data_IF_196163602826
#
_entry.id   IF_196163602826
#
_cell.length_a   1.000
_cell.length_b   1.000
_cell.length_c   1.000
_cell.angle_alpha   90.00
_cell.angle_beta   90.00
_cell.angle_gamma   90.00
#
_symmetry.space_group_name_H-M   'P 1'
#
loop_
_entity.id
_entity.type
_entity.pdbx_description
1 polymer ?
#
# COMPACT_ATOMS: atom_id res chain seq x y z
N UNK A 1 54.87 3.86 -21.07
CA UNK A 1 53.74 4.39 -20.79
C UNK A 1 52.33 3.50 -21.69
N UNK A 2 53.04 2.73 -23.07
CA UNK A 2 51.99 2.19 -24.15
C UNK A 2 51.31 0.75 -23.23
N UNK A 3 52.00 0.27 -22.24
CA UNK A 3 51.28 -0.90 -21.99
C UNK A 3 50.38 -1.28 -20.53
N UNK A 4 49.69 -0.25 -19.96
CA UNK A 4 49.41 0.18 -19.17
C UNK A 4 47.48 0.65 -20.37
N UNK A 5 48.01 1.02 -20.99
CA UNK A 5 46.34 1.29 -22.45
C UNK A 5 45.59 0.03 -22.27
N UNK A 6 47.07 -0.59 -22.99
CA UNK A 6 46.30 -2.16 -23.75
C UNK A 6 46.02 -3.11 -22.59
N UNK A 7 46.21 -2.65 -21.54
CA UNK A 7 45.81 -3.82 -20.59
C UNK A 7 44.35 -3.48 -19.84
N UNK A 8 43.92 -2.23 -19.72
CA UNK A 8 42.80 -1.18 -19.07
C UNK A 8 41.52 -1.40 -20.33
N UNK A 9 41.93 -1.74 -21.52
CA UNK A 9 41.02 -1.67 -22.55
C UNK A 9 40.75 -3.75 -22.60
N UNK A 10 41.52 -4.39 -22.71
CA UNK A 10 41.37 -5.66 -22.70
C UNK A 10 40.36 -5.96 -21.46
N UNK A 11 40.73 -6.23 -20.45
CA UNK A 11 40.11 -5.89 -18.97
C UNK A 11 38.62 -5.28 -19.26
N UNK A 12 38.26 -3.66 -19.76
CA UNK A 12 36.78 -3.56 -19.99
C UNK A 12 36.53 -4.37 -21.19
N UNK A 13 37.20 -4.63 -21.81
CA UNK A 13 36.46 -5.75 -22.91
C UNK A 13 36.37 -7.32 -22.60
N UNK A 14 36.98 -7.58 -21.76
CA UNK A 14 36.57 -9.09 -20.65
C UNK A 14 35.18 -9.01 -20.26
N UNK A 15 34.67 -7.66 -19.50
CA UNK A 15 33.54 -7.52 -18.63
C UNK A 15 32.36 -7.55 -19.52
N UNK A 16 32.96 -7.19 -20.31
CA UNK A 16 31.05 -7.17 -21.49
C UNK A 16 30.81 -8.37 -22.39
N UNK A 17 31.92 -9.51 -22.39
CA UNK A 17 31.41 -10.77 -22.90
C UNK A 17 31.04 -11.52 -21.66
N UNK A 18 30.94 -11.39 -20.19
CA UNK A 18 30.54 -12.29 -19.72
C UNK A 18 29.20 -11.87 -18.69
N UNK A 19 28.93 -10.51 -19.35
CA UNK A 19 27.74 -9.93 -18.74
C UNK A 19 26.43 -10.68 -19.13
N UNK A 20 25.83 -11.17 -17.73
CA UNK A 20 24.58 -11.79 -17.51
C UNK A 20 23.35 -10.91 -18.90
N UNK A 21 22.41 -12.14 -19.61
CA UNK A 21 21.49 -11.11 -20.50
C UNK A 21 20.38 -11.80 -20.15
N UNK A 22 19.21 -11.08 -19.94
CA UNK A 22 17.75 -11.50 -19.57
C UNK A 22 16.93 -10.95 -20.56
N UNK A 23 15.85 -11.72 -20.89
CA UNK A 23 14.37 -11.46 -21.50
C UNK A 23 14.09 -9.69 -20.08
N UNK A 24 13.59 -8.92 -21.38
CA UNK A 24 12.65 -7.75 -20.85
C UNK A 24 11.74 -7.37 -21.30
N UNK A 25 10.51 -7.59 -20.35
CA UNK A 25 8.78 -7.12 -20.64
C UNK A 25 8.67 -6.30 -19.11
N UNK A 26 7.46 -5.60 -19.61
CA UNK A 26 6.52 -5.25 -19.41
C UNK A 26 4.95 -5.43 -19.91
N UNK A 27 4.30 -6.51 -19.27
CA UNK A 27 3.32 -7.02 -20.09
C UNK A 27 2.56 -7.79 -19.22
N UNK A 28 1.19 -7.62 -20.14
CA UNK A 28 0.21 -8.73 -18.93
C UNK A 28 0.26 -9.62 -19.72
N UNK A 29 0.24 -9.87 -21.16
CA UNK A 29 -0.15 -10.84 -21.63
C UNK A 29 0.75 -11.32 -23.02
N UNK A 30 1.50 -12.28 -22.98
CA UNK A 30 1.88 -12.96 -23.85
C UNK A 30 3.33 -13.90 -22.84
N UNK A 31 4.02 -14.63 -23.65
CA UNK A 31 4.92 -15.60 -23.38
C UNK A 31 6.35 -14.26 -23.31
N UNK A 32 6.47 -14.02 -22.31
CA UNK A 32 8.19 -13.16 -22.12
C UNK A 32 9.17 -13.40 -22.97
N UNK A 33 9.39 -14.90 -23.14
CA UNK A 33 9.99 -15.19 -24.56
C UNK A 33 10.28 -15.07 -25.55
N UNK A 34 8.61 -13.88 -25.86
CA UNK A 34 9.70 -13.54 -27.71
C UNK A 34 9.98 -11.61 -27.16
N UNK A 35 10.30 -11.43 -26.13
CA UNK A 35 10.64 -9.94 -25.74
C UNK A 35 12.16 -9.54 -26.04
N UNK A 36 12.37 -8.47 -25.85
CA UNK A 36 13.72 -7.92 -26.17
C UNK A 36 14.68 -8.32 -25.19
N UNK A 37 15.61 -8.64 -25.94
CA UNK A 37 16.76 -9.23 -24.94
C UNK A 37 17.76 -7.96 -24.03
N UNK A 38 17.93 -7.79 -22.69
CA UNK A 38 18.85 -6.82 -22.10
C UNK A 38 20.48 -7.29 -21.49
N UNK A 39 21.33 -6.82 -21.91
CA UNK A 39 22.69 -7.26 -20.98
C UNK A 39 22.58 -6.45 -19.21
N UNK A 40 22.89 -7.24 -18.53
CA UNK A 40 23.19 -6.92 -17.24
C UNK A 40 23.91 -5.83 -16.95
N UNK A 41 23.79 -5.01 -16.17
CA UNK A 41 25.14 -3.90 -15.69
C UNK A 41 25.91 -4.60 -14.88
N UNK A 42 27.34 -3.70 -14.94
CA UNK A 42 27.83 -4.42 -13.58
C UNK A 42 27.09 -4.43 -12.20
N UNK A 43 27.32 -5.52 -11.05
CA UNK A 43 26.78 -5.72 -10.08
C UNK A 43 24.68 -6.17 -10.29
N UNK A 44 24.33 -6.06 -11.54
CA UNK A 44 23.29 -7.55 -11.69
C UNK A 44 23.70 -8.22 -11.82
N UNK A 45 23.29 -9.24 -11.12
CA UNK A 45 24.06 -10.84 -10.86
C UNK A 45 22.87 -11.95 -11.36
N UNK A 46 21.38 -11.49 -11.61
CA UNK A 46 20.05 -12.15 -11.70
C UNK A 46 19.12 -11.37 -12.67
N UNK A 47 18.54 -12.56 -13.33
CA UNK A 47 17.46 -12.18 -13.97
C UNK A 47 16.15 -12.31 -13.08
N UNK A 48 15.33 -11.46 -13.11
CA UNK A 48 14.38 -11.61 -12.59
C UNK A 48 12.75 -11.91 -13.20
N UNK A 49 11.62 -11.94 -12.57
CA UNK A 49 10.30 -12.57 -12.81
C UNK A 49 9.33 -11.72 -12.14
N UNK A 50 8.15 -10.70 -11.97
CA UNK A 50 7.60 -10.06 -11.19
C UNK A 50 6.39 -10.55 -11.65
N UNK A 51 5.46 -10.81 -10.75
CA UNK A 51 4.14 -10.98 -11.18
C UNK A 51 3.28 -10.37 -10.03
N UNK A 52 2.33 -9.35 -10.68
CA UNK A 52 1.71 -8.42 -9.81
C UNK A 52 -0.02 -8.62 -9.98
N UNK A 53 -0.69 -8.72 -9.05
CA UNK A 53 -2.38 -8.67 -9.87
C UNK A 53 -3.04 -7.91 -8.15
N UNK A 54 -3.79 -7.03 -8.99
CA UNK A 54 -4.88 -6.25 -7.66
C UNK A 54 -6.18 -7.27 -7.72
N UNK A 55 -6.64 -7.68 -6.45
CA UNK A 55 -7.50 -8.26 -5.73
C UNK A 55 -8.90 -7.36 -5.85
N UNK A 56 -9.98 -7.79 -7.95
CA UNK A 56 -10.89 -7.13 -7.49
C UNK A 56 -10.66 -6.48 -9.05
N UNK A 57 -9.70 -6.31 -9.32
CA UNK A 57 -9.57 -5.23 -10.39
C UNK A 57 -8.28 -5.68 -11.51
N UNK A 58 -8.97 -5.56 -13.10
CA UNK A 58 -7.95 -5.72 -13.81
C UNK A 58 -7.04 -5.59 -14.19
N UNK A 59 -5.97 -5.70 -13.59
CA UNK A 59 -4.78 -4.72 -13.54
C UNK A 59 -3.20 -5.38 -13.47
N UNK A 60 -3.50 -7.04 -13.59
CA UNK A 60 -2.43 -8.02 -13.45
C UNK A 60 -1.30 -7.62 -14.47
N UNK A 61 0.06 -7.43 -13.78
CA UNK A 61 1.57 -7.05 -14.44
C UNK A 61 2.84 -7.91 -14.47
N UNK A 62 3.21 -8.66 -15.24
CA UNK A 62 4.41 -9.11 -15.46
C UNK A 62 5.43 -8.44 -16.17
N UNK A 63 6.20 -8.81 -15.04
CA UNK A 63 7.93 -7.96 -15.35
C UNK A 63 8.96 -8.67 -15.64
N UNK A 64 9.68 -8.63 -16.19
CA UNK A 64 11.28 -9.09 -16.14
C UNK A 64 12.17 -8.33 -16.74
N UNK A 65 13.65 -8.74 -16.44
CA UNK A 65 14.89 -7.63 -16.49
C UNK A 65 15.94 -8.42 -15.22
N UNK A 66 16.92 -7.37 -15.71
CA UNK A 66 18.14 -7.78 -14.83
C UNK A 66 17.75 -7.01 -13.57
N UNK A 67 18.62 -8.09 -12.60
CA UNK A 67 18.36 -7.35 -11.16
C UNK A 67 19.14 -7.78 -10.52
N UNK A 68 19.40 -7.64 -8.97
CA UNK A 68 20.35 -7.92 -8.09
C UNK A 68 19.73 -9.28 -7.16
N UNK A 69 20.23 -10.46 -6.94
CA UNK A 69 19.99 -11.81 -6.31
C UNK A 69 19.71 -11.44 -4.99
N UNK A 70 19.92 -10.03 -4.15
CA UNK A 70 19.04 -10.07 -2.73
C UNK A 70 17.71 -9.06 -3.18
N UNK A 71 17.43 -8.65 -4.34
CA UNK A 71 15.90 -8.26 -4.52
C UNK A 71 15.21 -9.39 -4.72
N UNK A 72 15.40 -10.43 -5.00
CA UNK A 72 14.72 -11.58 -5.17
C UNK A 72 14.40 -12.31 -3.88
N UNK A 73 15.34 -12.40 -2.92
CA UNK A 73 15.11 -12.61 -1.68
C UNK A 73 13.89 -11.94 -0.88
N UNK A 74 13.93 -10.58 -0.88
CA UNK A 74 13.32 -9.53 -0.28
C UNK A 74 11.68 -10.31 -0.33
N UNK A 75 11.26 -10.55 -1.52
CA UNK A 75 10.15 -10.60 -1.51
C UNK A 75 9.42 -12.31 -1.55
N UNK A 76 9.29 -12.91 -0.72
CA UNK A 76 8.46 -13.73 -0.09
C UNK A 76 6.84 -13.95 -1.44
N UNK A 77 6.84 -14.34 -1.84
CA UNK A 77 5.89 -13.75 -2.76
C UNK A 77 4.56 -14.30 -1.87
N UNK A 78 3.40 -13.19 -2.27
CA UNK A 78 2.08 -13.60 -1.20
C UNK A 78 1.19 -12.16 -1.74
N UNK A 79 0.23 -11.86 -0.76
CA UNK A 79 -0.68 -10.90 -0.53
C UNK A 79 0.10 -9.97 0.78
N UNK A 80 -0.39 -8.49 0.13
CA UNK A 80 -0.37 -7.34 1.26
C UNK A 80 -1.60 -6.60 0.97
N UNK A 81 -2.69 -6.61 1.40
CA UNK A 81 -4.07 -6.46 1.20
C UNK A 81 -4.32 -7.03 -0.04
N UNK A 82 -4.82 -6.30 -1.10
CA UNK A 82 -4.98 -6.29 -2.04
C UNK A 82 -4.00 -6.55 -3.22
N UNK A 83 -2.49 -6.38 -3.00
CA UNK A 83 -1.73 -6.29 -3.95
C UNK A 83 -1.20 -7.90 -3.36
N UNK A 84 -1.57 -9.16 -4.46
CA UNK A 84 -0.48 -10.09 -4.78
C UNK A 84 0.67 -9.55 -5.89
N UNK A 85 1.79 -10.66 -5.32
CA UNK A 85 3.02 -10.37 -5.76
C UNK A 85 3.34 -11.30 -5.55
N UNK A 86 4.17 -12.07 -6.91
CA UNK A 86 5.16 -13.22 -6.51
C UNK A 86 6.46 -12.83 -7.36
N UNK A 87 7.60 -13.37 -7.18
CA UNK A 87 9.02 -12.43 -7.56
C UNK A 87 9.60 -14.05 -7.75
N UNK A 88 10.52 -14.46 -8.91
CA UNK A 88 11.85 -15.67 -9.11
C UNK A 88 12.54 -14.85 -9.94
N UNK A 89 13.72 -15.65 -9.00
CA UNK A 89 15.16 -15.40 -9.98
C UNK A 89 15.90 -16.04 -10.34
N UNK A 90 17.22 -16.04 -11.19
CA UNK A 90 17.87 -17.25 -11.79
C UNK A 90 19.13 -16.23 -12.37
N UNK A 91 20.15 -17.60 -12.02
CA UNK A 91 21.67 -16.58 -12.16
C UNK A 91 22.39 -16.97 -13.82
N UNK A 92 21.57 -17.26 -14.60
CA UNK A 92 21.84 -18.35 -16.09
C UNK A 92 21.27 -17.46 -16.70
N UNK A 93 21.85 -17.04 -18.33
CA UNK A 93 21.20 -16.43 -19.43
C UNK A 93 20.57 -16.74 -19.95
N UNK A 94 19.49 -15.70 -20.29
CA UNK A 94 17.56 -15.98 -20.44
C UNK A 94 17.18 -17.16 -20.45
N UNK A 95 17.30 -17.22 -19.17
CA UNK A 95 16.64 -18.28 -18.28
C UNK A 95 15.06 -18.58 -18.51
N UNK A 96 14.65 -19.65 -18.63
CA UNK A 96 13.43 -19.71 -19.21
C UNK A 96 12.49 -19.46 -18.57
N UNK A 97 11.38 -17.96 -19.09
CA UNK A 97 10.47 -17.08 -18.61
C UNK A 97 9.74 -18.07 -17.97
N UNK A 98 8.75 -17.76 -17.01
CA UNK A 98 7.45 -18.21 -16.32
C UNK A 98 6.73 -17.88 -17.27
N UNK A 99 6.06 -18.85 -17.64
CA UNK A 99 4.94 -18.36 -18.36
C UNK A 99 3.85 -17.44 -17.81
N UNK A 100 3.32 -16.85 -17.91
CA UNK A 100 2.21 -16.32 -17.20
C UNK A 100 0.98 -15.96 -18.25
N UNK A 101 0.04 -16.36 -18.21
CA UNK A 101 -0.80 -16.22 -18.46
C UNK A 101 -1.91 -15.61 -17.94
N UNK A 102 -2.31 -14.04 -18.14
CA UNK A 102 -3.44 -14.00 -17.05
C UNK A 102 -5.03 -14.69 -17.86
N UNK A 103 -5.61 -15.28 -16.76
CA UNK A 103 -6.36 -16.10 -17.60
C UNK A 103 -7.72 -15.18 -17.36
N UNK A 104 -8.29 -14.29 -18.85
CA UNK A 104 -9.33 -13.21 -18.53
C UNK A 104 -10.59 -14.26 -19.49
N UNK A 105 -10.96 -15.51 -18.63
CA UNK A 105 -12.48 -15.38 -18.94
C UNK A 105 -13.46 -14.29 -19.67
N UNK A 106 -13.79 -14.19 -20.52
CA UNK A 106 -14.76 -13.20 -20.71
C UNK A 106 -15.22 -12.60 -22.49
N UNK A 107 -16.15 -12.20 -22.75
CA UNK A 107 -15.84 -11.62 -24.11
C UNK A 107 -15.56 -10.15 -23.69
N UNK A 108 -14.46 -9.65 -24.84
CA UNK A 108 -14.20 -7.82 -24.69
C UNK A 108 -15.30 -7.56 -24.63
N UNK A 109 -15.64 -6.42 -24.31
CA UNK A 109 -16.86 -5.41 -24.38
C UNK A 109 -16.70 -4.47 -24.75
N UNK A 110 -15.65 -3.80 -25.34
CA UNK A 110 -15.28 -2.59 -25.96
C UNK A 110 -14.70 -1.60 -25.31
N UNK A 111 -14.80 -1.64 -24.36
CA UNK A 111 -13.69 -0.57 -23.25
C UNK A 111 -12.67 -1.21 -23.00
N UNK A 112 -11.63 -0.35 -23.80
CA UNK A 112 -10.18 -0.02 -23.59
C UNK A 112 -9.43 0.32 -21.85
N UNK A 113 -8.59 -0.03 -20.90
CA UNK A 113 -8.45 1.22 -19.85
C UNK A 113 -7.00 0.87 -19.71
N UNK A 114 -5.64 1.73 -19.58
CA UNK A 114 -4.33 1.66 -19.07
C UNK A 114 -4.42 0.91 -17.62
N UNK A 115 -3.63 -0.40 -18.02
CA UNK A 115 -3.86 -0.75 -17.02
C UNK A 115 -1.89 -1.64 -16.67
N UNK A 116 -1.42 -1.54 -15.28
CA UNK A 116 -0.71 -1.34 -14.79
C UNK A 116 -0.47 -1.20 -12.98
N UNK A 117 0.51 -2.41 -12.88
CA UNK A 117 0.73 -1.96 -11.18
C UNK A 117 2.20 -1.61 -11.17
N UNK A 118 3.00 -0.22 -10.32
CA UNK A 118 4.14 -0.21 -10.67
C UNK A 118 3.94 1.57 -9.89
N UNK A 119 5.40 2.11 -10.15
CA UNK A 119 5.98 3.05 -9.82
C UNK A 119 5.27 4.36 -11.02
N UNK A 120 5.84 5.98 -10.31
CA UNK A 120 5.01 6.83 -11.61
C UNK A 120 5.97 6.36 -12.99
N UNK A 121 7.16 6.20 -13.25
CA UNK A 121 7.78 5.88 -14.44
C UNK A 121 6.95 4.45 -15.32
N UNK A 122 6.53 3.58 -14.86
CA UNK A 122 5.88 2.54 -15.14
C UNK A 122 4.25 2.66 -15.55
N UNK A 123 3.81 3.35 -14.84
CA UNK A 123 2.44 3.89 -14.68
C UNK A 123 1.80 5.03 -14.69
N UNK A 124 2.84 5.57 -15.49
CA UNK A 124 2.66 7.02 -16.05
C UNK A 124 1.57 7.63 -17.21
N UNK A 125 1.42 8.51 -18.06
CA UNK A 125 0.68 8.47 -18.40
C UNK A 125 0.54 7.43 -19.97
N UNK A 126 1.67 7.05 -20.66
CA UNK A 126 1.65 6.44 -21.17
C UNK A 126 1.77 4.59 -20.93
N UNK A 127 0.75 4.71 -19.72
CA UNK A 127 0.92 3.56 -19.16
C UNK A 127 0.32 2.25 -20.29
N UNK A 128 0.51 1.35 -20.53
CA UNK A 128 -0.27 0.11 -21.29
C UNK A 128 -2.06 -0.03 -21.72
N UNK A 129 -2.46 -0.09 -22.29
CA UNK A 129 -4.43 0.03 -22.77
C UNK A 129 -4.65 -1.72 -22.88
N UNK A 130 -5.34 -1.56 -22.04
CA UNK A 130 -6.02 -3.27 -22.25
C UNK A 130 -7.46 -3.08 -22.62
N UNK A 131 -7.70 -4.65 -23.26
CA UNK A 131 -9.47 -4.40 -23.11
C UNK A 131 -10.04 -4.98 -22.00
N UNK A 132 -10.87 -4.56 -21.94
CA UNK A 132 -11.63 -5.00 -20.77
C UNK A 132 -12.86 -5.85 -21.26
N UNK A 133 -13.10 -6.58 -19.98
CA UNK A 133 -14.03 -8.08 -20.44
C UNK A 133 -15.57 -8.36 -19.52
N UNK A 134 -15.96 -9.12 -20.14
CA UNK A 134 -17.47 -9.19 -19.43
C UNK A 134 -18.17 -7.34 -18.76
N UNK A 135 -18.49 -7.51 -17.98
CA UNK A 135 -18.97 -6.42 -17.01
C UNK A 135 -17.77 -5.18 -16.51
N UNK A 136 -16.96 -4.95 -16.82
CA UNK A 136 -16.14 -4.39 -16.98
C UNK A 136 -16.01 -3.10 -17.78
N UNK A 137 -16.87 -2.23 -17.66
CA UNK A 137 -17.09 -1.31 -18.49
C UNK A 137 -16.48 0.45 -17.39
N UNK A 138 -15.67 0.38 -16.55
CA UNK A 138 -14.64 1.48 -16.02
C UNK A 138 -13.91 1.08 -16.22
N UNK A 139 -12.86 2.35 -15.94
CA UNK A 139 -11.56 2.24 -15.88
C UNK A 139 -11.22 2.97 -14.11
N UNK A 140 -10.42 2.55 -13.58
CA UNK A 140 -10.40 2.44 -12.09
C UNK A 140 -8.26 2.79 -12.71
N UNK A 141 -7.85 4.38 -11.50
CA UNK A 141 -6.99 4.40 -11.14
C UNK A 141 -6.85 4.67 -9.27
N UNK A 142 -6.05 3.63 -9.00
CA UNK A 142 -5.58 3.78 -7.61
C UNK A 142 -4.06 4.76 -7.17
N UNK A 143 -3.92 5.60 -6.42
CA UNK A 143 -2.82 6.75 -6.26
C UNK A 143 -2.78 6.17 -4.72
N UNK A 144 -1.75 5.29 -4.25
CA UNK A 144 -1.20 4.98 -2.82
C UNK A 144 -0.41 5.49 -2.57
N UNK A 145 0.02 6.00 -1.10
CA UNK A 145 1.59 6.08 0.04
C UNK A 145 0.85 5.56 1.13
N UNK A 146 1.78 4.46 1.61
CA UNK A 146 2.05 3.89 3.15
C UNK A 146 2.66 4.95 4.01
N UNK A 147 2.24 4.15 5.13
CA UNK A 147 3.15 4.34 6.27
C UNK A 147 4.81 3.90 5.96
N UNK A 148 6.21 5.05 6.53
CA UNK A 148 7.02 3.73 6.45
C UNK A 148 7.23 2.92 6.49
N UNK A 149 8.28 1.99 5.87
CA UNK A 149 8.52 0.31 5.95
C UNK A 149 7.47 -0.51 5.64
N UNK A 150 6.76 0.35 4.33
CA UNK A 150 5.69 -0.51 3.62
C UNK A 150 6.38 -0.37 2.04
N UNK A 151 6.58 -1.44 1.33
CA UNK A 151 7.00 -1.71 0.24
C UNK A 151 6.55 -2.09 -0.41
N UNK A 152 5.01 -1.27 -0.86
CA UNK A 152 4.09 -1.50 -1.68
C UNK A 152 4.31 -0.05 -3.20
N UNK A 153 3.85 -1.00 -4.15
CA UNK A 153 3.65 -0.38 -5.37
C UNK A 153 2.58 0.86 -5.66
N UNK A 154 3.18 2.28 -5.85
CA UNK A 154 2.38 3.52 -5.42
C UNK A 154 0.96 3.75 -6.20
N UNK A 155 1.17 3.14 -7.50
CA UNK A 155 0.10 3.07 -8.49
C UNK A 155 -0.28 1.95 -8.91
N UNK A 156 -1.63 1.96 -9.51
CA UNK A 156 -2.26 0.43 -10.18
C UNK A 156 -3.65 1.53 -10.59
N UNK A 157 -3.64 1.02 -12.06
CA UNK A 157 -4.66 1.15 -13.26
C UNK A 157 -4.69 -0.33 -13.70
N UNK A 158 -6.43 -0.11 -14.17
CA UNK A 158 -7.06 -1.13 -14.99
C UNK A 158 -8.40 -1.30 -15.25
N UNK A 159 -8.86 -1.78 -15.83
CA UNK A 159 -10.23 -2.36 -15.87
C UNK A 159 -11.08 -2.71 -14.71
N UNK A 160 -12.54 -2.25 -13.61
CA UNK A 160 -13.54 -2.18 -12.80
C UNK A 160 -14.51 -2.32 -13.52
N UNK A 161 -15.55 -2.66 -12.77
CA UNK A 161 -17.08 -2.38 -12.62
C UNK A 161 -18.02 -1.86 -11.93
N UNK A 162 -18.78 -1.66 -11.76
CA UNK A 162 -19.79 -0.80 -11.18
C UNK A 162 -19.68 -1.32 -9.75
N UNK A 163 -18.87 -1.99 -8.84
CA UNK A 163 -18.81 -2.22 -7.70
C UNK A 163 -17.16 -0.80 -7.26
N UNK A 164 -16.89 -0.36 -8.41
CA UNK A 164 -15.82 0.09 -7.94
C UNK A 164 -16.12 1.84 -7.89
N UNK A 165 -15.98 2.64 -6.66
CA UNK A 165 -16.18 4.11 -6.72
C UNK A 165 -15.81 5.08 -6.09
N UNK A 166 -15.25 6.46 -6.43
CA UNK A 166 -14.65 7.86 -6.17
C UNK A 166 -14.09 7.05 -4.86
N UNK A 167 -12.93 6.96 -4.03
CA UNK A 167 -12.26 6.97 -2.82
C UNK A 167 -11.18 7.44 -2.27
N UNK A 168 -11.27 8.57 -1.25
CA UNK A 168 -10.27 8.88 -0.74
C UNK A 168 -10.21 8.31 0.81
N UNK A 169 -8.97 8.16 1.01
CA UNK A 169 -8.60 7.67 2.54
C UNK A 169 -7.32 8.55 2.30
N UNK A 170 -7.40 9.34 3.64
CA UNK A 170 -6.36 9.82 3.81
C UNK A 170 -6.27 9.96 5.68
N UNK A 171 -4.54 9.25 5.85
CA UNK A 171 -4.60 9.14 7.63
C UNK A 171 -2.69 9.96 7.73
N UNK A 172 -2.96 10.36 9.17
CA UNK A 172 -1.88 10.84 9.53
C UNK A 172 -1.68 10.72 10.95
N UNK A 173 -0.32 10.03 11.48
CA UNK A 173 0.39 9.42 12.10
C UNK A 173 1.64 10.64 12.80
N UNK A 174 1.55 11.22 13.65
CA UNK A 174 2.95 12.23 13.81
C UNK A 174 3.06 12.81 12.50
N UNK A 175 4.40 12.83 12.26
CA UNK A 175 4.82 13.37 10.99
C UNK A 175 4.54 12.45 9.87
N UNK A 176 3.80 11.19 9.78
CA UNK A 176 3.98 10.29 9.14
C UNK A 176 2.20 10.41 8.13
N UNK A 177 2.67 10.28 6.90
CA UNK A 177 1.70 10.62 5.65
C UNK A 177 0.90 9.69 5.36
N UNK A 178 -0.40 9.02 4.95
CA UNK A 178 -0.99 8.14 4.26
C UNK A 178 -1.65 8.17 3.22
N UNK A 179 -2.35 7.47 2.62
CA UNK A 179 -3.37 7.60 1.51
C UNK A 179 -3.82 6.50 0.80
N UNK A 180 -4.76 6.56 0.33
CA UNK A 180 -5.60 5.85 -1.32
C UNK A 180 -6.22 6.70 -1.78
N UNK A 181 -6.40 6.60 -2.95
CA UNK A 181 -7.04 7.80 -3.98
C UNK A 181 -7.08 6.70 -5.14
N UNK A 182 -8.61 6.81 -4.59
CA UNK A 182 -9.15 5.52 -6.27
C UNK A 182 -10.09 6.53 -7.02
N UNK A 183 -9.94 6.43 -8.38
CA UNK A 183 -10.64 7.18 -9.36
C UNK A 183 -11.02 6.54 -10.29
N UNK A 184 -12.64 6.63 -10.33
CA UNK A 184 -13.46 5.92 -11.63
C UNK A 184 -13.83 6.04 -12.93
N UNK A 185 -13.82 6.43 -13.99
CA UNK A 185 -14.30 6.95 -14.68
C UNK A 185 -14.94 5.97 -15.81
N UNK A 186 -15.91 6.59 -16.72
CA UNK A 186 -16.37 5.56 -18.26
C UNK A 186 -16.15 6.22 -18.94
N UNK A 187 -15.56 5.39 -20.15
CA UNK A 187 -14.79 5.75 -21.74
C UNK A 187 -13.96 5.20 -21.57
N UNK A 188 -13.41 4.62 -23.28
CA UNK A 188 -11.77 4.14 -22.94
C UNK A 188 -10.84 4.99 -22.71
N UNK A 189 -10.13 4.38 -22.07
CA UNK A 189 -8.41 5.18 -21.72
C UNK A 189 -8.76 6.30 -20.51
N UNK A 190 -9.68 6.57 -20.26
CA UNK A 190 -10.14 7.96 -19.45
C UNK A 190 -9.39 8.10 -17.94
N UNK A 191 -8.61 6.68 -17.55
CA UNK A 191 -7.49 6.42 -16.58
C UNK A 191 -6.27 6.84 -16.69
N UNK A 192 -5.61 7.65 -17.79
CA UNK A 192 -4.78 8.54 -17.86
C UNK A 192 -4.21 9.46 -17.42
N UNK A 193 -4.64 9.47 -16.05
CA UNK A 193 -4.42 10.81 -15.31
C UNK A 193 -2.93 10.34 -14.80
N UNK A 194 -2.41 11.51 -13.98
CA UNK A 194 -1.12 11.80 -13.21
C UNK A 194 -1.15 11.05 -12.29
N UNK A 195 -0.12 10.70 -11.34
CA UNK A 195 0.17 9.66 -10.70
C UNK A 195 -1.14 11.40 -9.56
N UNK A 196 -1.74 10.90 -8.42
CA UNK A 196 -2.45 11.74 -7.16
C UNK A 196 -1.55 11.75 -6.45
N UNK A 197 -0.19 12.68 -5.98
CA UNK A 197 0.19 13.19 -4.57
C UNK A 197 -1.09 14.10 -3.88
N UNK A 198 -1.38 13.79 -3.11
CA UNK A 198 -2.34 13.72 -1.79
C UNK A 198 -1.26 14.99 -1.05
N UNK A 199 -1.31 16.35 -0.75
CA UNK A 199 -0.75 16.87 0.44
C UNK A 199 -1.89 17.37 1.86
N UNK A 200 -1.17 16.94 2.59
CA UNK A 200 -1.45 17.56 4.14
C UNK A 200 -2.66 18.45 3.91
N UNK A 201 -2.53 19.63 3.65
CA UNK A 201 -3.26 20.41 3.45
C UNK A 201 -2.73 21.77 4.30
N UNK A 202 -3.69 22.62 4.99
CA UNK A 202 -3.33 23.91 5.66
C UNK A 202 -4.56 22.89 6.96
N UNK A 203 -4.14 23.44 8.52
CA UNK A 203 -4.24 22.83 9.71
C UNK A 203 -5.93 23.58 9.28
N UNK A 204 -6.79 22.49 9.81
CA UNK A 204 -8.17 22.46 9.60
C UNK A 204 -8.94 22.63 10.91
N UNK A 205 -8.31 22.96 12.12
CA UNK A 205 -8.90 23.47 13.58
C UNK A 205 -8.99 22.28 15.01
N UNK A 206 -9.34 21.19 13.92
CA UNK A 206 -9.45 20.01 14.55
C UNK A 206 -7.83 19.35 15.32
N UNK A 207 -7.93 19.07 16.49
CA UNK A 207 -6.81 18.38 17.38
C UNK A 207 -7.14 17.03 17.69
N UNK A 208 -6.07 16.08 17.60
CA UNK A 208 -6.06 14.37 18.03
C UNK A 208 -4.77 14.12 18.43
N UNK A 209 -5.40 13.36 18.91
CA UNK A 209 -4.29 12.54 19.83
C UNK A 209 -2.95 11.64 18.75
N UNK A 210 -2.29 11.35 19.19
CA UNK A 210 -1.11 10.62 18.03
C UNK A 210 -0.85 9.55 18.53
N UNK A 211 0.02 8.22 18.33
CA UNK A 211 0.69 7.22 18.64
C UNK A 211 0.88 6.19 17.35
N UNK A 212 1.75 5.84 17.17
CA UNK A 212 2.34 4.24 16.83
C UNK A 212 3.09 3.54 18.00
N UNK A 213 2.15 2.43 18.26
CA UNK A 213 2.37 1.60 18.82
C UNK A 213 4.06 0.30 18.57
N UNK A 214 4.74 -0.12 18.68
CA UNK A 214 5.86 -0.66 18.81
C UNK A 214 5.56 -1.80 19.54
N UNK A 215 5.35 -2.27 20.74
CA UNK A 215 5.37 -3.18 21.78
C UNK A 215 5.35 -2.52 23.16
N UNK A 216 6.09 -1.23 22.81
CA UNK A 216 6.84 -0.74 23.87
C UNK A 216 6.21 0.65 25.06
N UNK A 217 4.45 0.67 24.42
CA UNK A 217 3.68 1.12 24.82
C UNK A 217 3.13 2.70 24.41
N UNK A 218 3.80 2.89 23.52
CA UNK A 218 3.79 4.48 22.44
C UNK A 218 2.72 5.06 23.13
N UNK A 219 1.40 4.25 22.50
CA UNK A 219 -0.05 4.57 22.74
C UNK A 219 -0.44 4.78 24.56
N UNK A 220 0.06 4.58 25.39
CA UNK A 220 -0.07 4.53 26.91
C UNK A 220 -0.50 5.81 26.89
N UNK A 221 -1.41 6.27 28.08
CA UNK A 221 -2.35 7.40 28.44
C UNK A 221 -1.18 8.67 28.28
N UNK A 222 -0.07 8.51 29.01
CA UNK A 222 0.71 9.77 29.31
C UNK A 222 1.98 9.71 28.27
N UNK A 223 1.94 8.96 27.09
CA UNK A 223 3.07 9.12 25.73
C UNK A 223 2.43 9.69 24.75
N UNK A 224 0.83 9.98 24.73
CA UNK A 224 0.24 9.88 23.57
C UNK A 224 0.79 11.86 23.27
N UNK A 225 0.96 11.87 22.06
CA UNK A 225 1.02 13.29 21.55
C UNK A 225 -0.28 13.75 20.98
N UNK A 226 0.20 14.98 20.70
CA UNK A 226 -1.14 16.35 20.26
C UNK A 226 -0.58 16.19 18.75
N UNK A 227 -1.66 16.24 17.74
CA UNK A 227 -1.77 16.28 16.58
C UNK A 227 -2.28 17.54 16.02
N UNK A 228 -2.42 18.23 15.14
CA UNK A 228 -3.20 19.06 14.35
C UNK A 228 -3.23 18.76 13.31
N UNK A 229 -5.15 18.39 13.05
CA UNK A 229 -4.81 17.87 11.81
C UNK A 229 -5.60 18.98 10.71
N UNK A 230 -5.10 18.44 9.69
CA UNK A 230 -4.71 19.15 8.37
C UNK A 230 -5.89 18.96 7.39
N UNK A 231 -5.68 19.75 6.39
CA UNK A 231 -6.69 19.16 4.93
C UNK A 231 -7.94 18.54 5.58
N UNK A 232 -8.44 17.84 4.45
CA UNK A 232 -9.79 16.64 4.85
C UNK A 232 -9.80 15.56 5.52
N UNK A 233 -8.29 15.61 6.18
CA UNK A 233 -8.67 14.70 7.67
C UNK A 233 -9.32 15.03 9.05
N UNK A 234 -10.64 15.00 8.51
CA UNK A 234 -11.89 15.90 9.59
C UNK A 234 -12.47 15.11 10.75
N UNK A 235 -11.67 13.82 10.79
CA UNK A 235 -11.94 13.10 12.12
C UNK A 235 -10.38 12.53 12.84
N UNK A 236 -10.25 12.79 14.45
CA UNK A 236 -9.77 11.74 15.37
C UNK A 236 -9.90 10.39 14.69
N UNK A 237 -9.07 9.40 14.70
CA UNK A 237 -9.08 8.29 14.49
C UNK A 237 -8.33 7.16 15.16
N UNK A 238 -8.62 6.34 15.80
CA UNK A 238 -8.45 5.13 17.20
C UNK A 238 -8.43 3.84 16.20
N UNK A 239 -7.22 3.37 16.14
CA UNK A 239 -7.09 2.19 15.07
C UNK A 239 -6.95 1.12 16.46
N UNK A 240 -7.58 0.18 16.41
CA UNK A 240 -7.67 -1.29 17.79
C UNK A 240 -7.16 -2.54 16.73
N UNK A 241 -6.56 -3.37 17.41
CA UNK A 241 -6.38 -4.58 17.09
C UNK A 241 -7.79 -5.85 17.25
N UNK A 242 -8.13 -5.65 16.01
CA UNK A 242 -9.54 -6.63 16.19
C UNK A 242 -9.91 -7.95 17.25
N UNK A 243 -8.54 -8.98 17.23
CA UNK A 243 -8.39 -10.13 18.14
C UNK A 243 -8.70 -9.28 19.94
N UNK A 244 -7.92 -8.39 19.95
CA UNK A 244 -7.73 -7.66 21.20
C UNK A 244 -7.95 -6.10 21.10
N UNK A 245 -9.54 -5.74 21.40
CA UNK A 245 -9.73 -4.41 21.33
C UNK A 245 -9.24 -3.47 22.68
N UNK A 246 -8.74 -4.05 23.25
CA UNK A 246 -8.46 -3.32 24.21
C UNK A 246 -6.58 -2.55 23.82
N UNK A 247 -5.91 -3.11 23.00
CA UNK A 247 -4.20 -2.99 22.39
C UNK A 247 -5.04 -1.91 21.45
N UNK A 248 -4.20 -0.62 21.57
CA UNK A 248 -4.29 0.37 20.76
C UNK A 248 -3.51 0.05 19.51
N UNK A 249 -3.18 -0.23 18.44
CA UNK A 249 -2.40 0.08 17.09
C UNK A 249 -1.52 1.42 16.52
N UNK A 250 -2.71 2.19 16.85
CA UNK A 250 -2.12 3.93 16.55
C UNK A 250 -3.27 5.02 16.68
N UNK A 251 -2.87 6.21 16.62
CA UNK A 251 -3.79 7.35 16.63
C UNK A 251 -3.70 8.07 15.33
N UNK A 252 -4.35 8.49 15.63
CA UNK A 252 -3.92 10.14 14.05
C UNK A 252 -4.72 11.49 13.88
N UNK A 253 -4.78 11.60 12.94
CA UNK A 253 -5.87 12.31 12.03
C UNK A 253 -6.37 11.77 10.95
N UNK A 254 -7.37 11.29 10.10
CA UNK A 254 -7.71 10.77 8.71
C UNK A 254 -9.52 11.45 8.45
N UNK A 255 -9.41 11.26 7.00
CA UNK A 255 -11.20 11.41 6.41
C UNK A 255 -12.02 10.32 7.28
N UNK A 256 -13.17 10.78 7.05
CA UNK A 256 -14.62 9.90 7.37
C UNK A 256 -14.54 8.31 6.95
N UNK A 257 -13.92 8.62 5.68
CA UNK A 257 -13.80 7.29 4.83
C UNK A 257 -12.74 6.35 5.33
N UNK A 258 -11.72 6.79 6.26
CA UNK A 258 -10.94 5.63 6.82
C UNK A 258 -11.76 4.94 8.26
N UNK A 259 -12.86 5.15 8.93
CA UNK A 259 -13.40 5.20 9.47
C UNK A 259 -15.19 4.30 9.25
N UNK A 260 -15.25 4.34 8.24
CA UNK A 260 -16.64 3.39 7.30
C UNK A 260 -15.93 2.40 6.26
N UNK A 261 -15.25 2.66 5.50
CA UNK A 261 -14.73 1.49 5.05
C UNK A 261 -14.34 0.56 5.13
N UNK A 262 -15.40 -0.76 4.70
CA UNK A 262 -14.74 -1.88 4.75
C UNK A 262 -14.02 -2.31 3.70
N UNK A 263 -13.40 -1.70 3.06
CA UNK A 263 -12.85 -1.53 2.02
C UNK A 263 -10.82 -1.87 1.92
N UNK A 264 -10.79 -3.09 2.08
CA UNK A 264 -9.66 -3.91 2.29
C UNK A 264 -8.56 -3.10 1.84
N UNK A 265 -8.60 -2.12 0.76
CA UNK A 265 -7.56 -1.16 0.34
C UNK A 265 -6.70 -0.11 1.25
N UNK A 266 -7.30 -0.28 2.09
CA UNK A 266 -6.62 0.96 3.23
C UNK A 266 -6.29 -0.22 4.54
N UNK A 267 -6.85 -2.05 4.90
CA UNK A 267 -6.24 -2.39 5.64
C UNK A 267 -4.67 -2.64 5.67
N UNK A 268 -3.61 -1.87 4.33
CA UNK A 268 -2.57 -1.69 4.66
C UNK A 268 -2.12 -0.64 5.09
N UNK A 269 -2.97 0.15 5.49
CA UNK A 269 -3.02 1.11 6.43
C UNK A 269 -2.98 1.18 7.41
N UNK A 270 -3.74 0.23 8.56
CA UNK A 270 -4.19 0.23 9.83
C UNK A 270 -3.70 -1.09 9.92
N UNK A 271 -2.81 -2.12 9.65
CA UNK A 271 -2.47 -3.39 9.85
C UNK A 271 -3.76 -4.36 9.36
N UNK A 272 -3.02 -5.42 8.94
CA UNK A 272 -4.76 -6.69 8.55
C UNK A 272 -5.64 -7.14 9.64
N UNK A 273 -5.59 -6.72 11.05
CA UNK A 273 -6.11 -7.38 12.06
C UNK A 273 -6.30 -6.55 13.21
N UNK A 274 -7.29 -5.32 12.11
CA UNK A 274 -7.35 -4.06 13.18
C UNK A 274 -8.87 -3.38 12.35
N UNK A 275 -9.24 -2.64 13.16
CA UNK A 275 -10.36 -1.73 13.06
C UNK A 275 -10.36 -0.22 13.47
N UNK A 276 -10.75 0.82 12.79
CA UNK A 276 -10.84 1.93 13.00
C UNK A 276 -12.10 3.08 13.45
N UNK A 277 -11.93 3.28 14.66
CA UNK A 277 -12.85 3.99 15.61
C UNK A 277 -12.77 5.41 15.03
N UNK A 278 -13.59 6.36 15.12
CA UNK A 278 -13.62 7.37 14.59
C UNK A 278 -14.79 8.40 15.36
N UNK A 279 -14.14 9.97 15.73
CA UNK A 279 -14.98 10.85 16.30
C UNK A 279 -14.58 12.01 15.55
N UNK A 280 -15.62 13.40 15.72
CA UNK A 280 -15.18 14.60 14.67
C UNK A 280 -15.28 15.74 15.68
N UNK A 281 -14.64 15.63 17.58
CA UNK A 281 -14.54 16.68 18.38
C UNK A 281 -13.19 16.61 18.65
N UNK A 282 -12.46 17.69 19.28
CA UNK A 282 -10.76 17.59 19.26
C UNK A 282 -10.83 16.91 20.26
N UNK A 283 -9.95 16.04 20.63
CA UNK A 283 -9.14 14.77 21.33
C UNK A 283 -9.96 13.98 21.92
N UNK A 284 -11.24 13.83 21.37
CA UNK A 284 -12.37 12.38 21.04
C UNK A 284 -11.54 11.54 21.53
N UNK A 285 -10.43 11.20 20.67
CA UNK A 285 -9.28 9.60 20.58
C UNK A 285 -9.03 9.13 21.78
N UNK A 286 -8.72 10.11 22.77
CA UNK A 286 -7.96 10.21 24.14
C UNK A 286 -8.10 9.03 24.65
N UNK A 287 -9.60 8.33 24.24
CA UNK A 287 -9.86 6.94 25.43
C UNK A 287 -8.61 6.10 24.97
N UNK A 288 -8.16 5.28 26.38
CA UNK A 288 -7.49 4.03 26.37
C UNK A 288 -8.64 3.38 26.75
N UNK A 289 -8.43 1.46 26.24
CA UNK A 289 -9.26 0.58 26.82
C UNK A 289 -8.91 0.47 28.36
N UNK A 290 -9.82 -0.55 29.59
CA UNK A 290 -9.85 0.33 30.97
C UNK A 290 -8.51 -0.54 31.35
N UNK A 291 -7.52 1.03 32.15
CA UNK A 291 -6.86 0.82 33.13
C UNK A 291 -7.81 0.89 34.00
N UNK A 292 -8.10 0.27 34.73
CA UNK A 292 -8.36 -0.25 36.21
C UNK A 292 -10.29 0.38 36.89
N UNK A 293 -10.45 -0.51 37.70
CA UNK A 293 -12.12 -0.47 38.24
C UNK A 293 -12.26 1.15 38.50
N UNK A 294 -12.54 2.02 38.13
CA UNK A 294 -12.82 3.35 38.78
C UNK A 294 -13.63 3.06 39.85
N UNK A 295 -13.04 2.92 40.93
CA UNK A 295 -13.20 3.39 42.18
C UNK A 295 -14.46 4.40 42.30
N UNK A 296 -15.47 4.01 42.17
CA UNK A 296 -16.75 4.97 42.75
C UNK A 296 -16.53 5.26 43.84
N UNK A 297 -16.91 6.58 44.19
CA UNK A 297 -16.93 7.24 45.09
C UNK A 297 -17.77 6.80 46.07
N UNK A 298 -18.66 5.95 45.67
CA UNK A 298 -20.30 5.53 45.90
C UNK A 298 -20.36 4.90 47.39
N UNK A 299 -19.72 4.21 47.79
CA UNK A 299 -19.51 3.28 49.27
C UNK A 299 -19.00 3.88 50.28
N UNK A 300 -18.41 4.95 50.57
CA UNK A 300 -18.24 6.08 51.68
C UNK A 300 -19.49 6.52 52.42
N UNK A 301 -20.65 6.62 51.43
CA UNK A 301 -22.01 7.44 51.96
C UNK A 301 -23.19 6.18 52.26
N UNK A 302 -22.74 4.83 52.30
CA UNK A 302 -23.97 3.72 52.58
C UNK A 302 -23.22 3.36 54.10
N UNK A 303 -21.78 3.50 54.17
CA UNK A 303 -21.52 2.92 55.44
C UNK A 303 -22.13 4.00 56.85
N UNK A 304 -21.70 5.22 56.20
CA UNK A 304 -21.74 6.75 56.87
C UNK A 304 -23.81 6.46 57.58
N UNK A 305 -24.62 5.96 56.50
CA UNK A 305 -26.18 6.09 56.50
C UNK A 305 -25.73 4.77 57.22
N UNK A 306 -25.44 3.64 57.26
CA UNK A 306 -25.81 2.43 58.78
C UNK A 306 -25.11 2.31 59.69
N UNK A 307 -24.15 3.11 59.90
CA UNK A 307 -23.38 3.04 60.99
C UNK A 307 -24.47 4.22 61.75
N UNK A 308 -25.01 5.47 61.30
CA UNK A 308 -26.24 5.90 62.05
C UNK A 308 -27.33 5.69 62.07
N UNK A 309 -28.35 4.42 61.63
CA UNK A 309 -28.98 3.47 61.55
C UNK A 309 -29.19 2.08 62.91
N UNK A 310 -27.50 1.87 63.38
CA UNK A 310 -26.98 1.12 64.52
C UNK A 310 -27.01 2.15 65.97
N UNK A 311 -27.18 3.64 66.34
CA UNK A 311 -27.46 3.88 67.26
C UNK A 311 -28.82 5.18 67.58
N UNK A 312 -29.66 3.97 67.03
CA UNK A 312 -31.29 4.73 68.10
C UNK A 312 -32.32 3.59 68.19
#
# INVERSE_FOLDING_TARGET
MKTGVSLVVLTFWLVLANSLKCHKCLNRQGNCSETEVEVCKPGQDSCFFEIKRFTGLNADTAKQGCGRSNYCRHYPGGFRGFLFRRMHCCSTDLCLPVTYHASSEGSKNGVECQSCIGNATECGQNAPSEPCIGTQDTCVQISQRFLPGEGLEPIIKGCGNDSFKDVQVVYQIGNNFAYVDQKVCKGSNCNNRTYSVIPAGDPNGLQCYTCQDTGLGECTRDKLQLLNCTGVMDRCVHVRNQENRSVTIQKGCGTQTMCTAYLEIYHPLIWMDSFAECCKTSFCNRAAGPSAPERLPGMVALALLLARMAWK
#
